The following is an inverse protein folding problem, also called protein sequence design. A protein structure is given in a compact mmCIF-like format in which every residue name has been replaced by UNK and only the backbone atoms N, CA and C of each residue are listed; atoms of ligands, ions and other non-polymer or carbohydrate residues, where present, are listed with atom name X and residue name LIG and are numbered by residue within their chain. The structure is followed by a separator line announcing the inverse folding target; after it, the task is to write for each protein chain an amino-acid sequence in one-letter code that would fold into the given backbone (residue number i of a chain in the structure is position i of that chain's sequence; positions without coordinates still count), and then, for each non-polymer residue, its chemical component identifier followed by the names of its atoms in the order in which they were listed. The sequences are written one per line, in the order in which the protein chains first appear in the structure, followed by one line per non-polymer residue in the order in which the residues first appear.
data_IF_066428825037
#
_entry.id   IF_066428825037
#
_cell.length_a   1.000
_cell.length_b   1.000
_cell.length_c   1.000
_cell.angle_alpha   90.00
_cell.angle_beta   90.00
_cell.angle_gamma   90.00
#
_symmetry.space_group_name_H-M   'P 1'
#
loop_
_entity.id
_entity.type
_entity.pdbx_description
1 polymer ?
#
# COMPACT_ATOMS: atom_id res chain seq x y z
N UNK A 1 26.17 -5.88 19.05
CA UNK A 1 25.16 -4.64 18.48
C UNK A 1 24.20 -4.64 18.47
N UNK A 2 23.72 -4.00 19.87
CA UNK A 2 22.01 -3.74 20.34
C UNK A 2 21.19 -3.45 18.95
N UNK A 3 20.61 -4.79 17.92
CA UNK A 3 19.40 -3.40 17.47
C UNK A 3 18.07 -3.24 18.44
N UNK A 4 17.90 -1.95 18.54
CA UNK A 4 17.05 -1.16 19.07
C UNK A 4 15.45 -1.75 18.76
N UNK A 5 14.66 -2.25 19.82
CA UNK A 5 13.25 -2.70 19.34
C UNK A 5 12.81 -1.33 19.11
N UNK A 6 12.27 -2.69 17.72
CA UNK A 6 11.42 -1.51 16.24
C UNK A 6 9.84 -1.52 17.43
N UNK A 7 9.76 -0.57 18.35
CA UNK A 7 8.53 -0.15 18.61
C UNK A 7 7.08 -0.77 17.74
N UNK A 8 6.38 -2.14 18.05
CA UNK A 8 5.11 -2.45 17.28
C UNK A 8 4.14 -1.20 17.68
N UNK A 9 3.84 -0.86 16.32
CA UNK A 9 2.87 -0.20 15.36
C UNK A 9 1.20 0.00 16.19
N UNK A 10 1.41 -1.36 16.68
CA UNK A 10 -0.14 -1.32 17.96
C UNK A 10 0.11 -0.39 19.11
N UNK A 11 1.17 -0.19 19.54
CA UNK A 11 1.19 1.16 20.01
C UNK A 11 2.00 2.78 19.94
N UNK A 12 1.64 2.93 18.62
CA UNK A 12 1.61 4.16 18.02
C UNK A 12 0.27 4.77 19.01
N UNK A 13 0.40 5.62 19.82
CA UNK A 13 -0.83 6.72 20.34
C UNK A 13 -1.43 7.23 19.17
N UNK A 14 -2.24 7.17 18.62
CA UNK A 14 -3.13 8.12 17.62
C UNK A 14 -2.94 9.62 17.84
N UNK A 15 -2.02 10.13 18.57
CA UNK A 15 -1.17 11.29 18.04
C UNK A 15 -1.44 11.76 17.14
N UNK A 16 -2.35 12.86 16.63
CA UNK A 16 -2.72 13.31 15.34
C UNK A 16 -1.36 14.30 14.62
N UNK A 17 -0.73 14.51 15.72
CA UNK A 17 0.39 15.16 15.49
C UNK A 17 1.60 14.58 14.79
N UNK A 18 1.73 12.72 15.17
CA UNK A 18 2.77 12.40 14.28
C UNK A 18 2.43 11.81 13.27
N UNK A 19 0.76 11.74 12.92
CA UNK A 19 0.55 11.81 11.08
C UNK A 19 0.92 12.76 10.36
N UNK A 20 0.69 13.84 11.18
CA UNK A 20 1.12 14.94 10.59
C UNK A 20 2.47 15.31 10.23
N UNK A 21 3.49 15.13 10.93
CA UNK A 21 4.70 15.07 10.96
C UNK A 21 5.10 14.38 9.89
N UNK A 22 5.09 12.93 10.08
CA UNK A 22 5.30 12.34 8.80
C UNK A 22 4.64 12.42 7.38
N UNK A 23 3.85 12.35 7.09
CA UNK A 23 3.22 13.44 6.11
C UNK A 23 4.09 14.17 5.45
N UNK A 24 4.28 15.22 6.28
CA UNK A 24 4.86 16.81 5.46
C UNK A 24 6.64 16.52 5.51
N UNK A 25 6.84 15.33 6.50
CA UNK A 25 8.47 14.87 6.17
C UNK A 25 8.98 13.78 4.84
N UNK A 26 7.30 13.66 4.68
CA UNK A 26 7.50 12.03 3.39
C UNK A 26 7.48 12.87 2.05
N UNK A 27 6.83 14.21 2.02
CA UNK A 27 6.53 15.27 1.52
C UNK A 27 7.53 16.00 0.91
N UNK A 28 8.40 16.46 1.71
CA UNK A 28 9.65 17.24 1.98
C UNK A 28 11.09 16.53 1.51
N UNK A 29 11.06 15.33 1.85
CA UNK A 29 11.93 14.30 1.39
C UNK A 29 12.06 14.08 0.22
N UNK A 30 10.13 13.87 -0.74
CA UNK A 30 10.23 13.68 -1.86
C UNK A 30 10.31 14.83 -2.71
N UNK A 31 10.39 16.50 -2.12
CA UNK A 31 10.55 17.28 -3.05
C UNK A 31 12.48 17.58 -3.28
N UNK A 32 12.76 17.18 -2.33
CA UNK A 32 14.45 16.90 -2.55
C UNK A 32 14.37 15.78 -3.79
N UNK A 33 14.25 15.79 -3.96
CA UNK A 33 14.36 14.69 -5.86
C UNK A 33 12.48 14.52 -6.21
N UNK A 34 12.40 16.03 -6.95
CA UNK A 34 10.98 15.40 -7.70
C UNK A 34 11.19 14.44 -8.70
N UNK A 35 9.71 13.56 -8.32
CA UNK A 35 9.39 13.00 -9.39
C UNK A 35 8.08 13.11 -9.95
N UNK A 36 7.84 12.69 -10.62
CA UNK A 36 6.58 13.35 -11.53
C UNK A 36 5.24 13.07 -11.02
N UNK A 37 4.61 14.29 -10.92
CA UNK A 37 3.39 15.02 -10.58
C UNK A 37 2.28 14.52 -11.27
N UNK A 38 1.25 13.72 -11.18
CA UNK A 38 0.51 13.24 -12.39
C UNK A 38 -0.90 13.37 -11.47
N UNK A 39 -1.94 14.14 -12.49
CA UNK A 39 -3.46 13.77 -12.28
C UNK A 39 -4.13 12.86 -11.41
N UNK A 40 -4.54 12.07 -10.87
CA UNK A 40 -5.12 10.57 -10.54
C UNK A 40 -6.38 11.09 -9.44
N UNK A 41 -7.59 10.30 -9.91
CA UNK A 41 -9.18 10.63 -9.63
C UNK A 41 -8.98 11.49 -8.41
N UNK A 42 -8.83 12.90 -9.40
CA UNK A 42 -8.94 14.18 -8.76
C UNK A 42 -7.83 14.62 -7.67
N UNK A 43 -6.74 14.32 -7.85
CA UNK A 43 -6.04 14.02 -6.52
C UNK A 43 -4.15 14.37 -7.50
N UNK A 44 -3.38 15.30 -7.28
CA UNK A 44 -2.21 15.54 -7.96
C UNK A 44 -1.82 14.46 -6.67
N UNK A 45 -0.77 13.51 -7.40
CA UNK A 45 0.10 12.46 -6.58
C UNK A 45 1.25 12.77 -7.15
N UNK A 46 2.23 12.74 -6.90
CA UNK A 46 3.81 13.08 -7.18
C UNK A 46 4.54 11.22 -6.37
N UNK A 47 4.78 10.90 -7.48
CA UNK A 47 5.76 9.24 -7.19
C UNK A 47 7.39 9.86 -7.30
N UNK A 48 7.67 9.38 -6.35
CA UNK A 48 9.27 9.99 -6.15
C UNK A 48 10.12 8.61 -5.94
N UNK A 49 10.83 8.13 -6.81
CA UNK A 49 11.53 6.94 -6.12
C UNK A 49 13.06 7.31 -5.79
N UNK A 50 13.76 6.30 -4.81
CA UNK A 50 14.81 6.63 -4.16
C UNK A 50 15.48 5.01 -4.58
N UNK A 51 16.63 4.55 -4.28
CA UNK A 51 17.50 3.49 -4.04
C UNK A 51 16.28 1.73 -3.82
N UNK A 52 15.76 2.47 -2.85
CA UNK A 52 14.82 0.89 -1.96
C UNK A 52 13.83 1.00 -2.05
N UNK A 53 13.30 2.49 -2.04
CA UNK A 53 12.09 2.99 -1.16
C UNK A 53 11.29 3.82 -2.63
N UNK A 54 10.07 3.63 -2.51
CA UNK A 54 9.12 4.36 -4.00
C UNK A 54 8.00 5.45 -2.30
N UNK A 55 8.21 6.41 -2.48
CA UNK A 55 7.05 7.47 -2.22
C UNK A 55 6.09 8.37 -2.54
N UNK A 56 4.72 8.01 -2.05
CA UNK A 56 4.17 7.85 -3.55
C UNK A 56 2.97 9.26 -2.78
N UNK A 57 2.80 10.39 -2.84
CA UNK A 57 2.23 11.55 -2.28
C UNK A 57 1.19 12.73 -2.97
N UNK A 58 0.39 11.96 -2.18
CA UNK A 58 -1.05 12.73 -2.44
C UNK A 58 -1.36 14.23 -2.07
N UNK A 59 -1.56 15.33 -2.73
CA UNK A 59 -1.99 16.05 -2.91
C UNK A 59 -3.62 16.93 -3.03
N UNK A 60 -3.92 17.52 -1.83
CA UNK A 60 -5.16 18.04 -2.03
C UNK A 60 -5.32 19.53 -1.98
N UNK A 61 -5.52 20.62 -2.77
CA UNK A 61 -5.44 21.94 -2.45
C UNK A 61 -3.93 22.18 -2.32
N UNK A 62 -3.46 21.85 -2.95
CA UNK A 62 -1.38 21.99 -3.11
C UNK A 62 -1.25 21.47 -2.08
N UNK A 63 -1.48 21.03 -0.80
CA UNK A 63 -1.33 20.48 0.73
C UNK A 63 -1.19 19.43 0.54
N UNK A 64 0.27 18.64 1.36
CA UNK A 64 0.63 17.00 1.29
C UNK A 64 -1.09 16.70 2.19
N UNK A 65 -1.67 15.61 1.54
CA UNK A 65 -2.78 14.84 2.19
C UNK A 65 -2.47 13.81 2.78
N UNK A 66 -1.79 12.55 1.93
CA UNK A 66 -1.40 11.87 2.37
C UNK A 66 -0.57 10.74 1.61
N UNK A 67 0.18 10.26 1.84
CA UNK A 67 1.47 9.31 1.42
C UNK A 67 1.20 7.93 1.83
N UNK A 68 2.40 7.15 0.61
CA UNK A 68 1.92 5.48 1.10
C UNK A 68 3.48 5.51 0.68
N UNK A 69 4.44 4.49 1.16
CA UNK A 69 5.54 4.35 1.36
C UNK A 69 5.97 2.71 0.66
N UNK A 70 6.82 2.39 -0.20
CA UNK A 70 7.12 1.11 -1.09
C UNK A 70 8.29 1.02 -0.91
N UNK A 71 8.41 -0.41 -0.67
CA UNK A 71 9.99 -1.14 -0.42
C UNK A 71 10.06 -1.82 -1.51
N UNK A 72 11.44 -2.43 -2.22
CA UNK A 72 11.51 -3.09 -3.52
C UNK A 72 11.21 -4.69 -2.79
N UNK A 73 10.57 -5.76 -2.92
CA UNK A 73 10.67 -6.56 -2.88
C UNK A 73 10.81 -8.11 -3.99
N UNK A 74 11.47 -8.69 -3.91
CA UNK A 74 11.37 -9.79 -4.91
C UNK A 74 11.20 -9.05 -6.65
N UNK A 75 10.13 -9.07 -6.96
CA UNK A 75 10.33 -8.78 -8.58
C UNK A 75 9.20 -7.75 -8.35
N UNK A 76 8.59 -6.99 -7.84
CA UNK A 76 7.91 -5.78 -7.83
C UNK A 76 8.10 -4.72 -6.07
N UNK A 77 7.07 -4.56 -5.70
CA UNK A 77 7.19 -3.72 -3.97
C UNK A 77 6.44 -3.99 -3.67
N UNK A 78 6.15 -3.83 -2.05
CA UNK A 78 5.66 -4.31 -0.48
C UNK A 78 5.33 -3.05 -0.04
N UNK A 79 4.45 -3.16 0.60
CA UNK A 79 3.87 -1.94 1.02
C UNK A 79 5.07 -1.84 2.45
N UNK A 80 4.85 -0.27 3.08
CA UNK A 80 6.28 -0.62 4.18
C UNK A 80 5.26 0.14 4.77
N UNK A 81 4.66 1.75 4.62
CA UNK A 81 3.80 2.07 5.14
C UNK A 81 2.90 3.19 4.75
N UNK A 82 1.50 3.40 5.31
CA UNK A 82 0.80 4.68 4.35
C UNK A 82 0.04 5.71 5.68
N UNK A 83 0.02 6.60 5.69
CA UNK A 83 -0.38 7.35 6.28
C UNK A 83 -1.47 8.65 5.21
N UNK A 84 -2.59 8.78 6.03
CA UNK A 84 -3.11 9.87 5.94
C UNK A 84 -3.24 11.29 6.90
N UNK A 85 -3.46 12.23 6.56
CA UNK A 85 -3.51 13.19 7.84
C UNK A 85 -5.18 13.47 8.19
N UNK A 86 -5.40 13.53 9.45
CA UNK A 86 -6.41 13.78 10.06
C UNK A 86 -7.96 14.40 9.20
N UNK A 87 -7.48 16.04 8.93
CA UNK A 87 -8.26 16.57 8.28
C UNK A 87 -8.63 16.00 6.84
N UNK A 88 -7.86 14.89 6.38
CA UNK A 88 -8.32 14.48 4.80
C UNK A 88 -9.08 13.33 5.17
N UNK A 89 -9.17 12.27 6.20
CA UNK A 89 -9.67 10.99 6.46
C UNK A 89 -11.24 11.08 6.19
N UNK A 90 -11.59 9.93 5.44
CA UNK A 90 -13.09 9.91 5.08
C UNK A 90 -13.04 10.50 3.26
N UNK A 91 -11.71 11.04 2.81
CA UNK A 91 -11.79 11.64 1.33
C UNK A 91 -11.01 10.56 0.07
N UNK A 92 -10.91 8.92 0.50
CA UNK A 92 -10.66 8.49 -0.55
C UNK A 92 -9.16 7.93 -0.26
N UNK A 93 -8.52 9.09 -0.14
CA UNK A 93 -7.21 9.09 0.30
C UNK A 93 -6.17 8.45 0.20
N UNK A 94 -6.26 7.13 0.81
CA UNK A 94 -5.67 6.04 0.84
C UNK A 94 -5.81 5.31 0.33
N UNK A 95 -7.17 4.79 -0.62
CA UNK A 95 -7.65 4.09 -1.54
C UNK A 95 -7.36 4.57 -2.59
N UNK A 96 -7.14 5.96 -3.29
CA UNK A 96 -6.73 6.43 -4.05
C UNK A 96 -5.16 6.32 -4.50
N UNK A 97 -4.32 6.45 -3.59
CA UNK A 97 -3.10 6.05 -3.02
C UNK A 97 -2.56 4.25 -3.92
N UNK A 98 -3.60 3.34 -3.26
CA UNK A 98 -3.21 2.49 -3.21
C UNK A 98 -3.81 2.03 -4.93
N UNK A 99 -4.99 2.39 -5.33
CA UNK A 99 -5.38 2.71 -6.88
C UNK A 99 -4.29 2.79 -7.46
N UNK A 100 -3.29 3.92 -7.16
CA UNK A 100 -2.28 4.74 -8.13
C UNK A 100 -1.31 3.70 -8.40
N UNK A 101 -0.75 3.24 -7.12
CA UNK A 101 0.34 2.43 -6.84
C UNK A 101 0.06 1.26 -7.87
N UNK A 102 -0.88 0.52 -7.35
CA UNK A 102 -1.48 -0.82 -8.35
C UNK A 102 -1.19 -0.52 -9.61
N UNK A 103 -1.92 0.42 -10.58
CA UNK A 103 -1.57 1.16 -12.21
C UNK A 103 -0.14 0.86 -12.18
N UNK A 104 0.09 1.45 -11.50
CA UNK A 104 2.20 1.57 -11.66
C UNK A 104 2.66 0.38 -11.66
N UNK A 105 2.41 -0.78 -10.81
CA UNK A 105 3.18 -1.70 -10.52
C UNK A 105 2.11 -2.81 -9.77
N UNK A 106 3.11 -4.06 -10.01
CA UNK A 106 2.42 -5.02 -8.78
C UNK A 106 2.76 -5.03 -7.65
N UNK A 107 2.25 -5.30 -6.68
CA UNK A 107 2.14 -5.12 -4.79
C UNK A 107 1.82 -5.71 -4.04
N UNK A 108 2.77 -6.40 -3.32
CA UNK A 108 2.46 -7.20 -2.43
C UNK A 108 2.08 -6.69 -0.74
N UNK A 109 1.20 -7.10 0.14
CA UNK A 109 1.12 -6.61 1.34
C UNK A 109 2.27 -6.49 2.43
N UNK A 110 1.83 -5.78 3.41
CA UNK A 110 2.87 -5.68 4.43
C UNK A 110 3.19 -6.56 5.23
N UNK A 111 4.32 -6.80 5.83
CA UNK A 111 4.87 -8.15 7.17
C UNK A 111 3.59 -7.63 8.32
N UNK A 112 3.48 -6.78 8.56
CA UNK A 112 2.37 -6.17 9.82
C UNK A 112 1.51 -5.64 9.49
N UNK A 113 0.33 -5.78 9.54
CA UNK A 113 -1.11 -5.30 8.88
C UNK A 113 -1.95 -4.91 10.28
N UNK A 114 -2.25 -3.54 10.10
CA UNK A 114 -3.12 -2.99 11.01
C UNK A 114 -4.75 -3.81 10.82
N UNK A 115 -5.20 -3.51 11.62
CA UNK A 115 -7.15 -3.57 11.22
C UNK A 115 -7.23 -2.55 10.40
N UNK A 116 -6.58 -1.33 9.94
CA UNK A 116 -7.28 -1.36 9.02
C UNK A 116 -6.77 -1.10 7.92
N UNK A 117 -5.29 -1.67 7.92
CA UNK A 117 -5.12 -2.14 6.25
C UNK A 117 -5.80 -3.29 5.75
N UNK A 118 -5.89 -4.36 6.59
CA UNK A 118 -7.14 -5.29 6.30
C UNK A 118 -7.99 -4.71 5.73
N UNK A 119 -8.65 -4.12 6.67
CA UNK A 119 -10.02 -3.29 5.65
C UNK A 119 -9.77 -2.88 4.39
N UNK A 120 -8.57 -2.05 4.41
CA UNK A 120 -8.20 -1.85 3.22
C UNK A 120 -7.80 -2.60 1.99
N UNK A 121 -7.59 -3.88 2.10
CA UNK A 121 -7.21 -4.98 1.39
C UNK A 121 -8.79 -5.52 0.88
N UNK A 122 -9.78 -5.59 1.76
CA UNK A 122 -11.23 -5.82 1.67
C UNK A 122 -11.29 -4.98 0.37
N UNK A 123 -11.53 -3.90 0.60
CA UNK A 123 -11.92 -2.54 -0.21
C UNK A 123 -11.31 -2.44 -1.74
N UNK A 124 -10.53 -3.10 -1.90
CA UNK A 124 -9.76 -3.41 -2.89
C UNK A 124 -10.28 -4.69 -3.64
N UNK A 125 -10.30 -5.66 -3.06
CA UNK A 125 -10.67 -6.93 -3.68
C UNK A 125 -11.75 -6.82 -4.66
N UNK A 126 -12.60 -6.34 -4.81
CA UNK A 126 -13.57 -6.38 -5.89
C UNK A 126 -13.51 -5.88 -7.35
N UNK A 127 -11.91 -4.87 -6.76
CA UNK A 127 -11.66 -4.25 -8.11
C UNK A 127 -10.96 -4.63 -8.77
N UNK A 128 -9.63 -5.82 -7.97
CA UNK A 128 -8.57 -6.12 -8.50
C UNK A 128 -8.82 -7.59 -8.33
N UNK A 129 -7.51 -8.27 -8.87
CA UNK A 129 -7.21 -9.45 -9.07
C UNK A 129 -6.14 -10.12 -7.74
N UNK A 130 -6.76 -10.04 -6.73
CA UNK A 130 -5.96 -10.58 -5.59
C UNK A 130 -5.84 -11.37 -5.45
N UNK A 131 -4.82 -12.51 -5.14
CA UNK A 131 -4.22 -13.60 -4.58
C UNK A 131 -3.59 -13.92 -3.54
N UNK A 132 -3.63 -14.85 -2.78
CA UNK A 132 -2.32 -15.22 -1.68
C UNK A 132 -1.07 -15.84 -2.47
N UNK A 133 -0.21 -15.70 -1.87
CA UNK A 133 1.34 -16.02 -2.59
C UNK A 133 2.07 -16.38 -1.01
N UNK A 134 2.86 -17.55 -1.14
CA UNK A 134 3.54 -18.34 -0.74
C UNK A 134 4.93 -17.97 -1.35
N UNK A 135 5.93 -16.65 -0.45
CA UNK A 135 7.08 -16.18 -1.15
C UNK A 135 8.36 -17.10 -1.30
N UNK A 136 8.17 -18.04 -0.77
CA UNK A 136 9.11 -18.95 -0.87
C UNK A 136 9.48 -19.93 -2.24
N UNK A 137 7.58 -20.35 -2.15
CA UNK A 137 7.45 -21.47 -3.67
C UNK A 137 7.26 -20.39 -4.48
N UNK A 138 6.41 -19.71 -4.33
CA UNK A 138 6.18 -18.61 -5.68
C UNK A 138 4.83 -18.80 -5.97
N UNK A 139 4.50 -20.00 -5.23
CA UNK A 139 2.83 -20.36 -5.84
C UNK A 139 1.65 -19.39 -5.02
N UNK A 140 0.96 -19.48 -5.95
CA UNK A 140 -0.44 -18.34 -5.65
C UNK A 140 -1.49 -19.11 -5.04
N UNK A 141 -2.73 -19.07 -4.08
CA UNK A 141 -3.15 -19.60 -3.27
C UNK A 141 -4.40 -18.86 -3.52
N UNK A 142 -5.92 -19.24 -3.68
CA UNK A 142 -7.00 -18.69 -3.57
C UNK A 142 -7.42 -17.74 -2.36
N UNK A 143 -8.10 -16.75 -2.40
CA UNK A 143 -8.55 -15.94 -0.93
C UNK A 143 -9.88 -15.42 -1.34
N UNK A 144 -10.77 -15.44 0.03
CA UNK A 144 -12.05 -15.40 0.30
C UNK A 144 -12.15 -14.42 1.06
N UNK A 145 -13.66 -13.27 0.90
CA UNK A 145 -14.19 -12.89 2.31
C UNK A 145 -14.32 -13.57 3.84
N UNK A 146 -13.27 -13.19 4.76
CA UNK A 146 -13.56 -13.27 5.88
C UNK A 146 -14.49 -12.44 6.20
N UNK A 147 -14.87 -12.10 8.03
CA UNK A 147 -15.98 -11.94 8.64
C UNK A 147 -15.87 -10.04 8.17
N UNK A 148 -14.22 -9.88 8.73
CA UNK A 148 -13.45 -8.20 8.78
C UNK A 148 -12.38 -8.32 7.84
N UNK A 149 -12.12 -9.14 7.28
CA UNK A 149 -10.31 -9.35 6.14
C UNK A 149 -10.82 -10.30 5.91
N UNK A 150 -9.36 -10.21 4.32
CA UNK A 150 -9.46 -11.52 3.59
C UNK A 150 -9.16 -12.21 4.08
N UNK A 151 -9.38 -13.69 4.17
CA UNK A 151 -8.50 -15.02 4.54
C UNK A 151 -8.47 -16.06 3.08
N UNK A 152 -7.27 -17.04 3.31
CA UNK A 152 -7.24 -18.04 2.70
C UNK A 152 -8.04 -18.73 2.74
N UNK A 153 -8.81 -19.41 1.43
CA UNK A 153 -9.52 -21.17 1.38
C UNK A 153 -8.76 -21.86 2.23
N UNK A 154 -7.67 -22.09 2.04
CA UNK A 154 -7.39 -23.20 2.61
C UNK A 154 -6.87 -22.57 4.19
N UNK A 155 -7.83 -23.21 5.29
CA UNK A 155 -7.51 -23.02 6.81
C UNK A 155 -6.34 -23.32 7.60
N UNK A 156 -5.66 -23.82 7.16
CA UNK A 156 -3.76 -24.11 7.57
C UNK A 156 -2.98 -22.87 7.25
N UNK A 157 -3.42 -22.01 6.22
CA UNK A 157 -2.54 -20.35 5.95
C UNK A 157 -2.74 -19.29 6.76
N UNK A 158 -2.23 -18.91 7.84
CA UNK A 158 -2.29 -17.69 7.91
C UNK A 158 -1.42 -16.12 7.35
N UNK A 159 -2.25 -15.40 6.71
CA UNK A 159 -2.32 -13.86 5.97
C UNK A 159 -1.82 -13.21 6.65
N UNK A 160 -2.26 -13.28 8.24
CA UNK A 160 -1.65 -12.20 9.17
C UNK A 160 -0.76 -11.94 10.41
N UNK A 161 0.19 -13.31 10.13
CA UNK A 161 1.27 -14.02 10.96
C UNK A 161 2.16 -12.02 11.46
N UNK A 162 2.37 -11.69 12.13
CA UNK A 162 3.39 -10.25 12.37
C UNK A 162 4.70 -11.48 12.55
N UNK A 163 5.05 -12.42 12.05
CA UNK A 163 6.72 -12.97 12.64
C UNK A 163 7.06 -12.32 11.64
N UNK A 164 8.93 -12.33 11.78
CA UNK A 164 9.82 -12.02 11.04
C UNK A 164 9.70 -12.50 9.45
N UNK A 165 9.33 -13.71 9.52
CA UNK A 165 9.91 -15.05 8.46
C UNK A 165 8.20 -15.29 7.94
N UNK A 166 7.84 -14.12 8.00
CA UNK A 166 6.43 -14.04 6.91
C UNK A 166 6.45 -14.81 6.06
N UNK A 167 5.54 -15.72 5.90
CA UNK A 167 5.98 -16.43 3.95
C UNK A 167 5.09 -16.12 3.48
N UNK A 168 3.50 -16.00 3.71
CA UNK A 168 2.47 -15.74 3.37
C UNK A 168 1.78 -14.11 2.98
N UNK A 169 1.75 -13.99 1.26
CA UNK A 169 1.56 -12.40 1.24
C UNK A 169 0.19 -12.42 0.43
N UNK A 170 -0.70 -11.07 0.70
CA UNK A 170 -1.32 -10.97 -0.33
C UNK A 170 -0.96 -9.92 -1.81
N UNK A 171 -0.65 -10.20 -2.89
CA UNK A 171 -0.22 -9.95 -3.92
C UNK A 171 -1.72 -9.41 -5.11
N UNK A 172 -1.25 -8.38 -5.53
CA UNK A 172 -2.12 -7.33 -6.55
C UNK A 172 -1.67 -6.90 -7.65
N UNK A 173 -1.75 -6.92 -9.04
CA UNK A 173 -1.89 -6.51 -9.68
C UNK A 173 -2.74 -5.97 -10.85
N UNK A 174 -2.39 -5.27 -11.36
CA UNK A 174 -3.42 -4.17 -12.28
C UNK A 174 -4.03 -5.63 -13.33
N UNK A 175 -5.33 -6.04 -13.46
CA UNK A 175 -5.71 -6.83 -14.24
C UNK A 175 -5.78 -6.49 -15.94
N UNK A 176 -5.39 -7.69 -16.71
CA UNK A 176 -5.27 -7.98 -17.96
C UNK A 176 -6.17 -7.11 -18.56
N UNK A 177 -7.57 -7.86 -18.06
CA UNK A 177 -8.69 -6.93 -18.55
C UNK A 177 -8.82 -5.44 -19.04
N UNK A 178 -8.04 -4.43 -17.92
CA UNK A 178 -8.29 -2.97 -17.70
C UNK A 178 -7.20 -2.89 -18.46
N UNK A 179 -5.66 -3.12 -18.71
CA UNK A 179 -4.82 -3.09 -19.04
C UNK A 179 -5.31 -2.95 -21.20
N UNK A 180 -5.88 -4.00 -21.47
CA UNK A 180 -6.68 -4.70 -22.60
C UNK A 180 -8.07 -3.43 -23.27
N UNK A 181 -8.42 -2.98 -22.81
CA UNK A 181 -9.61 -1.98 -22.51
C UNK A 181 -9.37 -0.29 -22.45
N UNK A 182 -8.16 -0.14 -21.77
CA UNK A 182 -7.33 1.23 -22.35
C UNK A 182 -6.63 0.92 -23.66
N UNK A 183 -5.96 -0.07 -23.51
CA UNK A 183 -5.26 -0.28 -25.10
C UNK A 183 -6.02 0.28 -26.53
N UNK A 184 -7.77 -0.60 -26.14
CA UNK A 184 -8.88 -0.68 -26.97
C UNK A 184 -9.61 0.71 -27.58
N UNK A 185 -9.64 1.77 -26.42
CA UNK A 185 -10.23 2.76 -25.93
C UNK A 185 -9.27 3.81 -26.21
N UNK A 186 -8.48 3.46 -27.19
CA UNK A 186 -7.84 4.84 -27.65
C UNK A 186 -7.00 6.17 -26.58
N UNK A 187 -6.70 5.57 -25.42
CA UNK A 187 -6.48 6.98 -24.32
C UNK A 187 -5.02 6.56 -23.98
#
# INVERSE_FOLDING_TARGET
MKIKEIQRIDKIPEDKFSYIKFVDKAAKDAEKKPGKIELYDGLDIMWAETSNIVRIIAYMDKKPAGYLALKKFKDAYKVYTIGVKPEFRGKRIASTLYDYAISKTKLYSDTMETPAMRKLWTQIFDNYDIKGIDIETGETFEIEYGANELKAVDPGINLYSNDEDKKYYLVVQQSLRESLWAKFAGL
#
